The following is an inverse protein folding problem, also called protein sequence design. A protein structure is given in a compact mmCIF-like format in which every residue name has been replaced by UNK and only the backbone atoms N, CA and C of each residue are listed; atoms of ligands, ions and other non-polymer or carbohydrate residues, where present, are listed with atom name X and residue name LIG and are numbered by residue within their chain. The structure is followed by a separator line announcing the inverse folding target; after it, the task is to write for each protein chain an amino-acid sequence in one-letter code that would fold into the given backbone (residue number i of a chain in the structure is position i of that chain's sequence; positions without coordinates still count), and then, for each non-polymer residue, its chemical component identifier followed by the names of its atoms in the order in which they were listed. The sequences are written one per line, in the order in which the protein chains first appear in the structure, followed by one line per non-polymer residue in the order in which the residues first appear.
data_IF_400416488802
#
_entry.id   IF_400416488802
#
_cell.length_a   1.000
_cell.length_b   1.000
_cell.length_c   1.000
_cell.angle_alpha   90.00
_cell.angle_beta   90.00
_cell.angle_gamma   90.00
#
_symmetry.space_group_name_H-M   'P 1'
#
loop_
_entity.id
_entity.type
_entity.pdbx_description
1 polymer ?
#
# COMPACT_ATOMS: atom_id res chain seq x y z
N UNK A 1 -40.12 -4.74 -1.16
CA UNK A 1 -39.05 -4.71 -1.80
C UNK A 1 -38.03 -3.84 -1.85
N UNK A 2 -38.88 -2.31 -2.11
CA UNK A 2 -38.10 -0.59 -2.17
C UNK A 2 -36.95 -0.91 -0.72
N UNK A 3 -37.88 -1.57 0.69
CA UNK A 3 -36.72 -1.04 1.91
C UNK A 3 -35.83 -1.77 1.75
N UNK A 4 -35.55 -3.07 0.78
CA UNK A 4 -34.71 -4.06 1.19
C UNK A 4 -33.56 -3.34 0.30
N UNK A 5 -33.64 -3.24 -0.89
CA UNK A 5 -32.96 -2.51 -1.56
C UNK A 5 -31.96 -1.00 -1.20
N UNK A 6 -33.08 -0.07 -0.46
CA UNK A 6 -32.61 1.06 0.51
C UNK A 6 -31.73 0.69 1.11
N UNK A 7 -31.92 -0.45 2.31
CA UNK A 7 -30.66 -1.14 3.08
C UNK A 7 -29.33 -1.59 2.36
N UNK A 8 -29.48 -2.25 0.90
CA UNK A 8 -28.37 -3.02 0.49
C UNK A 8 -27.38 -1.47 0.39
N UNK A 9 -28.22 -0.41 -0.32
CA UNK A 9 -27.62 0.79 -0.95
C UNK A 9 -26.81 1.70 0.09
N UNK A 10 -27.61 1.48 1.24
CA UNK A 10 -27.18 2.09 2.71
C UNK A 10 -25.78 1.39 3.15
N UNK A 11 -25.81 0.05 3.07
CA UNK A 11 -24.75 -1.03 3.47
C UNK A 11 -23.49 -0.84 2.55
N UNK A 12 -23.56 -0.75 1.19
CA UNK A 12 -22.70 -0.50 0.55
C UNK A 12 -21.81 1.17 0.65
N UNK A 13 -22.47 1.63 1.14
CA UNK A 13 -22.32 3.51 1.02
C UNK A 13 -21.50 2.93 2.28
N UNK A 14 -21.87 2.31 3.69
CA UNK A 14 -21.24 2.49 4.65
C UNK A 14 -20.07 1.29 4.53
N UNK A 15 -20.24 0.37 4.26
CA UNK A 15 -18.65 -0.47 3.73
C UNK A 15 -17.46 0.12 3.30
N UNK A 16 -17.80 1.13 1.84
CA UNK A 16 -17.03 1.27 1.30
C UNK A 16 -16.62 2.64 2.26
N UNK A 17 -17.47 3.60 3.11
CA UNK A 17 -16.41 4.85 3.77
C UNK A 17 -15.80 4.26 4.77
N UNK A 18 -16.36 2.99 5.85
CA UNK A 18 -15.75 2.53 6.66
C UNK A 18 -14.27 2.08 5.94
N UNK A 19 -14.14 1.35 4.87
CA UNK A 19 -12.79 0.36 3.89
C UNK A 19 -12.09 1.83 3.90
N UNK A 20 -12.45 2.56 3.03
CA UNK A 20 -11.44 3.49 2.12
C UNK A 20 -10.71 4.24 4.06
N UNK A 21 -11.88 4.71 4.73
CA UNK A 21 -11.03 5.35 6.60
C UNK A 21 -10.18 4.21 6.86
N UNK A 22 -10.25 2.86 7.12
CA UNK A 22 -9.54 1.87 7.26
C UNK A 22 -8.10 1.75 6.43
N UNK A 23 -8.35 1.84 5.02
CA UNK A 23 -6.97 2.10 4.28
C UNK A 23 -6.09 2.96 4.29
N UNK A 24 -7.27 4.08 4.29
CA UNK A 24 -6.40 5.47 4.74
C UNK A 24 -5.70 5.64 6.02
N UNK A 25 -5.67 5.16 6.61
CA UNK A 25 -4.92 5.24 8.04
C UNK A 25 -3.32 4.31 8.28
N UNK A 26 -3.65 2.80 7.61
CA UNK A 26 -2.55 2.39 7.20
C UNK A 26 -1.58 2.90 6.47
N UNK A 27 -2.54 3.40 4.99
CA UNK A 27 -1.50 3.90 4.09
C UNK A 27 -1.10 4.86 4.74
N UNK A 28 -1.14 6.02 5.85
CA UNK A 28 -0.57 6.69 6.56
C UNK A 28 0.85 6.41 7.58
N UNK A 29 0.23 5.03 8.40
CA UNK A 29 0.95 5.01 9.15
C UNK A 29 2.36 5.12 8.93
N UNK A 30 3.36 5.67 10.06
CA UNK A 30 4.52 6.01 9.64
C UNK A 30 5.10 4.61 10.06
N UNK A 31 4.70 3.87 10.32
CA UNK A 31 5.04 2.27 11.05
C UNK A 31 5.11 1.37 9.79
N UNK A 32 5.74 0.07 9.58
CA UNK A 32 5.43 -1.21 9.29
C UNK A 32 3.87 -1.47 9.87
N UNK A 33 3.50 -2.13 9.19
CA UNK A 33 1.71 -3.06 9.30
C UNK A 33 2.27 -4.40 8.40
N UNK A 34 0.88 -5.30 9.01
CA UNK A 34 0.92 -6.36 8.45
C UNK A 34 0.11 -5.96 7.06
N UNK A 35 -0.59 -4.87 6.30
CA UNK A 35 -1.06 -4.32 5.38
C UNK A 35 0.08 -4.31 4.04
N UNK A 36 1.56 -4.12 4.94
CA UNK A 36 2.71 -4.07 3.72
C UNK A 36 2.84 -5.82 3.72
N UNK A 37 2.46 -6.78 4.10
CA UNK A 37 2.90 -7.80 3.96
C UNK A 37 2.12 -8.09 2.62
N UNK A 38 1.01 -7.45 2.22
CA UNK A 38 0.22 -8.14 0.91
C UNK A 38 0.36 -7.05 0.41
N UNK A 39 1.22 -5.78 -0.21
CA UNK A 39 1.81 -5.25 -0.81
C UNK A 39 3.04 -5.72 -1.21
N UNK A 40 3.60 -6.08 -0.16
CA UNK A 40 5.45 -6.29 -0.55
C UNK A 40 5.20 -7.66 -1.48
N UNK A 41 4.72 -8.72 -0.51
CA UNK A 41 4.59 -9.91 -1.43
C UNK A 41 6.21 -10.23 -0.29
N UNK A 42 6.75 -11.27 -1.75
CA UNK A 42 8.17 -11.86 -1.58
C UNK A 42 9.34 -10.68 -1.38
N UNK A 43 8.67 -9.26 -1.77
CA UNK A 43 10.00 -8.22 -1.51
C UNK A 43 9.66 -7.91 0.62
N UNK A 44 8.73 -8.54 0.77
CA UNK A 44 8.46 -8.00 2.42
C UNK A 44 9.30 -8.15 3.82
N UNK A 45 10.26 -9.34 3.19
CA UNK A 45 11.03 -9.69 4.42
C UNK A 45 12.09 -8.32 4.16
N UNK A 46 12.85 -8.27 2.86
CA UNK A 46 13.68 -7.23 2.79
C UNK A 46 13.78 -5.88 2.53
N UNK A 47 12.03 -5.36 2.28
CA UNK A 47 11.56 -4.43 3.16
C UNK A 47 11.57 -4.35 4.59
N UNK A 48 11.44 -5.03 5.40
CA UNK A 48 11.41 -5.18 6.70
C UNK A 48 12.40 -5.01 7.22
N UNK A 49 13.48 -5.32 7.04
CA UNK A 49 15.15 -5.56 6.92
C UNK A 49 15.52 -3.96 6.80
N UNK A 50 14.93 -3.10 6.29
CA UNK A 50 15.85 -2.09 5.50
C UNK A 50 16.59 -2.16 4.62
N UNK A 51 16.54 -3.55 3.92
CA UNK A 51 17.06 -3.58 2.39
C UNK A 51 16.70 -3.11 1.29
N UNK A 52 17.41 -2.76 0.29
CA UNK A 52 16.86 -2.85 -1.36
C UNK A 52 15.65 -3.52 -1.53
N UNK A 53 14.56 -2.75 -2.32
CA UNK A 53 13.75 -3.98 -3.08
C UNK A 53 13.47 -3.06 -4.61
N UNK A 54 13.15 -4.15 -5.47
CA UNK A 54 12.85 -4.30 -6.85
C UNK A 54 11.63 -4.29 -7.05
N UNK A 55 10.84 -4.12 -7.61
CA UNK A 55 9.65 -4.92 -8.66
C UNK A 55 9.75 -4.85 -10.04
N UNK A 56 8.85 -5.94 -10.70
CA UNK A 56 8.83 -6.62 -12.36
C UNK A 56 8.49 -5.44 -12.94
N UNK A 57 8.66 -4.62 -13.29
CA UNK A 57 8.06 -3.64 -14.69
C UNK A 57 7.02 -4.14 -15.17
N UNK A 58 6.29 -5.39 -15.22
CA UNK A 58 5.40 -6.29 -15.64
C UNK A 58 4.48 -5.67 -14.71
N UNK A 59 4.21 -5.34 -13.59
CA UNK A 59 3.25 -4.90 -12.35
C UNK A 59 2.46 -3.43 -12.42
N UNK A 60 1.24 -3.61 -12.14
CA UNK A 60 0.05 -2.91 -12.49
C UNK A 60 0.35 -1.58 -11.69
N UNK A 61 -0.18 -0.64 -12.80
CA UNK A 61 0.33 0.59 -12.35
C UNK A 61 0.10 1.17 -11.50
N UNK A 62 -1.02 1.53 -10.77
CA UNK A 62 -1.53 1.69 -9.61
C UNK A 62 -1.30 1.27 -8.44
N UNK A 63 -0.74 -0.61 -8.63
CA UNK A 63 -0.37 -1.42 -7.86
C UNK A 63 1.43 -0.65 -7.61
N UNK A 64 1.91 -0.21 -8.10
CA UNK A 64 3.11 0.45 -8.33
C UNK A 64 3.34 1.59 -7.55
N UNK A 65 1.95 2.52 -7.91
CA UNK A 65 1.96 3.87 -7.22
C UNK A 65 1.86 3.38 -5.78
N UNK A 66 1.23 2.79 -5.47
CA UNK A 66 0.40 2.33 -4.14
C UNK A 66 1.96 1.92 -3.26
N UNK A 67 2.56 1.22 -4.35
CA UNK A 67 3.91 0.61 -3.58
C UNK A 67 5.46 2.02 -3.30
N UNK A 68 4.76 2.75 -4.42
CA UNK A 68 5.90 3.97 -4.21
C UNK A 68 5.58 4.65 -3.23
N UNK A 69 4.44 5.13 -2.74
CA UNK A 69 3.58 6.29 -2.11
C UNK A 69 4.27 5.81 -0.37
N UNK A 70 4.38 4.26 -0.21
CA UNK A 70 4.45 3.34 0.57
C UNK A 70 5.88 3.57 1.27
N UNK A 71 6.82 3.28 0.34
CA UNK A 71 7.69 3.73 0.10
C UNK A 71 8.89 4.68 0.75
N UNK A 72 8.05 6.00 -0.06
CA UNK A 72 8.41 7.27 0.52
C UNK A 72 8.01 7.35 1.72
N UNK A 73 6.87 7.22 2.28
CA UNK A 73 6.32 7.71 3.21
C UNK A 73 7.22 7.04 4.53
N UNK A 74 8.05 5.97 4.02
CA UNK A 74 9.00 5.11 5.21
C UNK A 74 10.41 5.46 4.91
N UNK A 75 10.64 6.17 4.34
CA UNK A 75 11.84 6.96 4.00
C UNK A 75 13.07 5.84 2.67
N UNK A 76 12.24 5.54 2.27
CA UNK A 76 12.64 4.84 0.78
C UNK A 76 13.03 6.00 0.04
N UNK A 77 14.27 6.02 -1.06
CA UNK A 77 14.09 6.62 -2.37
C UNK A 77 14.73 5.92 -3.55
N UNK A 78 13.86 6.24 -4.19
CA UNK A 78 14.06 5.47 -6.18
C UNK A 78 16.03 5.79 -6.82
N UNK A 79 16.54 4.77 -6.83
CA UNK A 79 17.92 4.91 -7.25
C UNK A 79 17.04 3.97 -9.12
N UNK A 80 17.42 5.16 -9.61
CA UNK A 80 16.84 5.23 -10.97
C UNK A 80 18.33 4.60 -12.52
N UNK A 81 18.73 4.73 -12.29
CA UNK A 81 19.97 3.95 -12.55
C UNK A 81 20.00 2.18 -12.34
N UNK A 82 19.66 1.69 -11.40
CA UNK A 82 19.54 0.62 -11.20
C UNK A 82 18.04 -0.14 -10.70
N UNK A 83 17.12 0.91 -10.99
CA UNK A 83 15.84 0.53 -10.62
C UNK A 83 15.75 -0.07 -9.29
N UNK A 84 15.98 0.73 -8.44
CA UNK A 84 15.26 0.11 -6.95
C UNK A 84 15.02 1.12 -6.25
N UNK A 85 14.58 0.82 -4.99
CA UNK A 85 14.15 1.30 -3.92
C UNK A 85 15.41 1.39 -2.64
N UNK A 86 15.91 2.40 -2.05
CA UNK A 86 16.76 2.22 -1.41
C UNK A 86 16.53 2.64 0.27
N UNK A 87 16.59 2.28 1.16
CA UNK A 87 16.29 2.75 2.39
C UNK A 87 17.29 3.82 3.20
N UNK A 88 16.90 5.34 2.97
CA UNK A 88 17.65 6.50 3.46
C UNK A 88 17.52 6.26 4.79
N UNK A 89 19.20 5.59 5.10
CA UNK A 89 20.39 5.97 6.37
C UNK A 89 19.97 7.32 7.25
N UNK A 90 19.33 7.58 8.61
CA UNK A 90 19.55 8.54 8.93
C UNK A 90 20.85 9.03 9.63
#
# INVERSE_FOLDING_TARGET
MSELISEMKKFDETWEKETLKAFSRLFSSQQITEFDQALFGDQFDNFRQGMSVMFPDSDDINFKRIRSNRLKLLGYSWQADIKTWIKVSD
#
